data_IF_931196588133
#
_entry.id   IF_931196588133
#
_cell.length_a   1.000
_cell.length_b   1.000
_cell.length_c   1.000
_cell.angle_alpha   90.00
_cell.angle_beta   90.00
_cell.angle_gamma   90.00
#
_symmetry.space_group_name_H-M   'P 1'
#
loop_
_entity.id
_entity.type
_entity.pdbx_description
1 polymer ?
#
# COMPACT_ATOMS: atom_id res chain seq x y z
N UNK A 1 2.57 3.62 -32.54
CA UNK A 1 2.60 3.60 -31.23
C UNK A 1 1.17 3.22 -30.20
N UNK A 2 0.03 3.71 -30.50
CA UNK A 2 -1.21 2.90 -29.84
C UNK A 2 -1.39 1.47 -30.84
N UNK A 3 -0.85 1.31 -32.07
CA UNK A 3 -1.37 -0.23 -32.13
C UNK A 3 -0.43 -0.88 -31.36
N UNK A 4 0.70 -0.55 -30.86
CA UNK A 4 1.79 -1.15 -30.41
C UNK A 4 1.52 -1.79 -29.11
N UNK A 5 0.37 -0.90 -28.36
CA UNK A 5 -0.10 -1.22 -27.39
C UNK A 5 -1.25 -1.73 -27.18
N UNK A 6 -2.15 -1.72 -27.60
CA UNK A 6 -3.20 -2.38 -27.96
C UNK A 6 -2.79 -3.86 -28.73
N UNK A 7 -2.20 -3.96 -29.44
CA UNK A 7 -1.16 -5.40 -29.57
C UNK A 7 -0.23 -5.96 -28.50
N UNK A 8 0.28 -5.03 -27.50
CA UNK A 8 1.32 -5.04 -26.39
C UNK A 8 -0.21 -5.55 -25.17
N UNK A 9 -0.51 -5.36 -24.96
CA UNK A 9 -2.16 -5.39 -24.74
C UNK A 9 -2.83 -6.74 -24.63
N UNK A 10 -3.29 -7.16 -25.93
CA UNK A 10 -3.71 -8.09 -26.43
C UNK A 10 -2.55 -9.27 -26.93
N UNK A 11 -1.12 -8.79 -26.56
CA UNK A 11 -0.47 -10.24 -26.83
C UNK A 11 0.27 -10.06 -25.59
N UNK A 12 0.45 -9.34 -24.59
CA UNK A 12 0.55 -9.42 -23.24
C UNK A 12 -0.74 -10.35 -22.51
N UNK A 13 -2.21 -10.42 -22.89
CA UNK A 13 -3.12 -11.15 -22.48
C UNK A 13 -2.93 -12.27 -23.31
N UNK A 14 -2.36 -12.65 -24.39
CA UNK A 14 -2.39 -13.95 -24.91
C UNK A 14 -1.22 -14.59 -24.66
N UNK A 15 -0.02 -13.90 -23.52
CA UNK A 15 1.31 -14.66 -23.42
C UNK A 15 1.07 -15.25 -22.26
N UNK A 16 -0.42 -14.46 -20.97
CA UNK A 16 -0.97 -14.68 -19.89
C UNK A 16 -1.55 -16.15 -19.97
N UNK A 17 -1.97 -16.50 -20.90
CA UNK A 17 -3.15 -17.10 -20.99
C UNK A 17 -2.48 -18.28 -21.99
N UNK A 18 -1.19 -19.63 -21.08
CA UNK A 18 -0.86 -20.61 -21.90
C UNK A 18 -1.12 -21.77 -20.22
N UNK A 19 -2.43 -22.30 -20.64
CA UNK A 19 -2.63 -23.48 -19.91
C UNK A 19 -4.45 -24.17 -20.19
N UNK A 20 -4.58 -25.36 -20.53
CA UNK A 20 -5.62 -26.22 -21.00
C UNK A 20 -6.83 -25.68 -20.46
N UNK A 21 -6.66 -25.45 -18.64
CA UNK A 21 -7.80 -24.68 -18.53
C UNK A 21 -8.98 -23.53 -18.45
N UNK A 22 -7.53 -22.66 -18.99
CA UNK A 22 -8.02 -21.27 -19.55
C UNK A 22 -8.27 -20.99 -20.93
N UNK A 23 -8.29 -21.77 -21.36
CA UNK A 23 -8.85 -21.70 -22.73
C UNK A 23 -10.53 -21.83 -22.99
N UNK A 24 -10.78 -22.44 -21.51
CA UNK A 24 -12.17 -23.04 -21.61
C UNK A 24 -13.05 -21.65 -21.16
N UNK A 25 -12.03 -20.51 -20.07
CA UNK A 25 -12.63 -20.19 -19.59
C UNK A 25 -12.75 -18.57 -20.72
N UNK A 26 -11.70 -18.74 -21.60
CA UNK A 26 -11.76 -17.60 -22.93
C UNK A 26 -13.02 -17.73 -23.75
N UNK A 27 -13.20 -19.03 -24.15
CA UNK A 27 -14.47 -19.44 -25.22
C UNK A 27 -15.34 -19.22 -24.54
N UNK A 28 -15.55 -19.61 -23.08
CA UNK A 28 -17.19 -19.09 -22.05
C UNK A 28 -17.15 -17.65 -21.93
N UNK A 29 -16.48 -16.23 -22.01
CA UNK A 29 -16.23 -15.04 -22.12
C UNK A 29 -16.36 -15.07 -23.49
N UNK A 30 -16.02 -15.13 -24.35
CA UNK A 30 -16.83 -14.57 -25.66
C UNK A 30 -18.15 -15.21 -25.98
N UNK A 31 -18.75 -15.92 -25.42
CA UNK A 31 -20.26 -15.96 -25.43
C UNK A 31 -21.17 -15.50 -24.63
N UNK A 32 -20.16 -14.99 -23.15
CA UNK A 32 -20.93 -13.94 -22.72
C UNK A 32 -20.97 -12.48 -22.74
N UNK A 33 -21.28 -11.69 -23.41
CA UNK A 33 -20.30 -10.24 -23.43
C UNK A 33 -20.74 -9.61 -22.55
N UNK A 34 -21.92 -9.48 -21.57
CA UNK A 34 -21.97 -9.01 -20.62
C UNK A 34 -21.59 -9.02 -19.16
N UNK A 35 -21.38 -10.59 -19.22
CA UNK A 35 -20.33 -10.97 -17.70
C UNK A 35 -19.02 -10.71 -18.38
N UNK A 36 -18.77 -10.83 -19.60
CA UNK A 36 -17.17 -10.49 -20.11
C UNK A 36 -16.65 -8.80 -19.90
N UNK A 37 -17.64 -8.20 -19.99
CA UNK A 37 -17.42 -6.72 -19.73
C UNK A 37 -17.65 -6.09 -18.07
N UNK A 38 -17.81 -6.86 -17.20
CA UNK A 38 -18.03 -7.03 -15.93
C UNK A 38 -16.93 -7.74 -14.98
N UNK A 39 -16.17 -8.80 -15.67
CA UNK A 39 -14.64 -9.39 -15.15
C UNK A 39 -13.63 -8.81 -15.57
N UNK A 40 -13.79 -8.23 -16.82
CA UNK A 40 -12.09 -7.72 -17.39
C UNK A 40 -11.69 -6.39 -16.44
N UNK A 41 -12.56 -5.71 -16.15
CA UNK A 41 -11.16 -4.91 -15.01
C UNK A 41 -11.03 -5.30 -13.86
N UNK A 42 -11.42 -6.29 -12.45
CA UNK A 42 -11.65 -7.12 -12.00
C UNK A 42 -10.21 -8.28 -12.57
N UNK A 43 -10.10 -8.82 -13.49
CA UNK A 43 -8.75 -9.38 -13.60
C UNK A 43 -7.88 -8.64 -14.17
N UNK A 44 -8.06 -7.57 -14.54
CA UNK A 44 -7.29 -6.13 -14.64
C UNK A 44 -6.42 -5.83 -13.31
N UNK A 45 -7.26 -5.62 -12.61
CA UNK A 45 -6.87 -5.36 -10.86
C UNK A 45 -6.04 -6.18 -10.53
N UNK A 46 -6.36 -7.68 -10.31
CA UNK A 46 -5.60 -9.01 -10.01
C UNK A 46 -4.15 -9.21 -10.69
N UNK A 47 -4.41 -9.09 -12.06
CA UNK A 47 -2.84 -8.61 -12.86
C UNK A 47 -1.89 -7.75 -12.68
N UNK A 48 -2.59 -6.54 -11.77
CA UNK A 48 -1.55 -5.40 -12.00
C UNK A 48 -1.44 -5.75 -10.70
N UNK A 49 -2.02 -5.98 -9.34
CA UNK A 49 -2.02 -6.52 -8.26
C UNK A 49 -0.57 -7.58 -8.28
N UNK A 50 -0.45 -8.28 -8.95
CA UNK A 50 0.40 -9.32 -9.04
C UNK A 50 1.78 -9.00 -9.51
N UNK A 51 1.43 -8.15 -10.40
CA UNK A 51 2.77 -7.42 -11.37
C UNK A 51 3.20 -6.46 -10.15
N UNK A 52 2.50 -6.02 -9.22
CA UNK A 52 3.04 -4.84 -8.50
C UNK A 52 3.75 -5.70 -6.94
N UNK A 53 2.96 -7.48 -6.40
CA UNK A 53 4.27 -7.82 -5.89
C UNK A 53 5.37 -8.59 -6.27
N UNK A 54 5.31 -8.41 -8.05
CA UNK A 54 6.77 -9.05 -8.43
C UNK A 54 7.62 -7.67 -8.81
N UNK A 55 7.33 -6.51 -8.83
CA UNK A 55 8.12 -5.48 -9.50
C UNK A 55 8.01 -4.37 -7.91
N UNK A 56 7.25 -4.62 -7.12
CA UNK A 56 7.27 -3.20 -6.01
C UNK A 56 8.41 -3.44 -5.10
N UNK A 57 9.43 -3.33 -5.13
CA UNK A 57 10.58 -3.00 -4.33
C UNK A 57 10.63 -2.55 -2.80
N UNK A 58 12.01 -2.03 -2.42
CA UNK A 58 12.12 -1.57 -1.03
C UNK A 58 10.58 -0.21 -1.38
N UNK A 59 10.33 0.22 0.22
CA UNK A 59 9.81 1.91 0.47
C UNK A 59 10.62 2.84 -0.10
N UNK A 60 11.96 2.64 0.47
CA UNK A 60 12.78 3.97 0.01
C UNK A 60 13.41 3.87 -1.18
N UNK A 61 13.08 3.22 -2.06
CA UNK A 61 13.14 3.16 -3.55
C UNK A 61 13.08 4.03 -3.98
N UNK A 62 14.06 5.32 -4.68
CA UNK A 62 13.75 6.69 -5.26
C UNK A 62 13.05 6.38 -6.49
N UNK A 63 12.98 5.27 -6.98
CA UNK A 63 12.25 5.41 -8.61
C UNK A 63 10.76 4.69 -8.22
N UNK A 64 10.36 4.52 -6.81
CA UNK A 64 9.26 3.56 -6.20
C UNK A 64 8.28 5.16 -6.01
N UNK A 65 9.38 5.81 -4.91
CA UNK A 65 8.56 7.34 -4.65
C UNK A 65 8.03 7.96 -6.21
N UNK A 66 9.01 8.39 -7.03
CA UNK A 66 8.95 9.13 -8.17
C UNK A 66 7.76 8.90 -9.03
N UNK A 67 7.47 7.45 -8.84
CA UNK A 67 6.63 6.77 -9.79
C UNK A 67 5.49 6.74 -8.60
N UNK A 68 5.21 6.82 -7.79
CA UNK A 68 4.08 7.15 -6.76
C UNK A 68 3.25 8.34 -6.67
N UNK A 69 4.47 9.36 -6.86
CA UNK A 69 4.59 10.74 -7.12
C UNK A 69 4.02 11.05 -8.66
N UNK A 70 4.30 10.68 -9.49
CA UNK A 70 3.71 10.85 -10.76
C UNK A 70 2.12 10.41 -10.76
N UNK A 71 2.18 9.28 -10.18
CA UNK A 71 0.95 8.92 -10.19
C UNK A 71 -0.11 9.88 -9.77
N UNK A 72 0.05 10.04 -8.34
CA UNK A 72 -1.05 10.77 -7.33
C UNK A 72 -0.98 12.22 -8.28
N UNK A 73 0.11 13.02 -9.19
CA UNK A 73 -0.02 14.34 -10.22
C UNK A 73 -1.16 14.31 -11.01
N UNK A 74 -0.80 12.61 -11.76
CA UNK A 74 -1.88 12.37 -12.87
C UNK A 74 -3.41 12.33 -12.26
N UNK A 75 -3.32 11.55 -10.93
CA UNK A 75 -4.89 11.45 -10.05
C UNK A 75 -5.40 12.87 -10.10
N UNK A 76 -4.44 13.78 -9.23
CA UNK A 76 -5.07 15.67 -9.32
C UNK A 76 -5.07 16.10 -10.68
N UNK A 77 -4.56 15.63 -11.97
CA UNK A 77 -4.81 16.64 -12.74
C UNK A 77 -6.09 16.12 -13.73
N UNK A 78 -6.38 14.71 -13.40
CA UNK A 78 -7.80 13.99 -14.08
C UNK A 78 -8.67 14.69 -13.85
N UNK A 79 -8.52 14.92 -11.80
CA UNK A 79 -9.93 15.74 -11.62
C UNK A 79 -10.05 16.49 -11.03
N UNK A 80 -8.80 17.09 -11.71
CA UNK A 80 -9.14 18.71 -11.82
C UNK A 80 -10.18 19.14 -13.60
N UNK A 81 -9.64 18.57 -14.42
CA UNK A 81 -10.34 18.01 -15.59
C UNK A 81 -11.60 18.19 -15.70
N UNK A 82 -11.29 16.86 -14.50
CA UNK A 82 -13.18 16.78 -14.65
C UNK A 82 -14.08 17.74 -14.10
N UNK A 83 -13.88 18.66 -13.39
CA UNK A 83 -14.43 19.55 -12.71
C UNK A 83 -14.62 20.53 -13.99
N UNK A 84 -13.86 20.63 -14.44
CA UNK A 84 -13.65 21.79 -16.10
C UNK A 84 -13.94 21.09 -17.13
N UNK A 85 -14.91 20.51 -17.84
CA UNK A 85 -15.57 19.73 -18.82
C UNK A 85 -15.18 21.15 -19.94
N UNK A 86 -15.14 22.28 -20.02
CA UNK A 86 -14.78 23.37 -20.83
C UNK A 86 -13.90 23.68 -21.09
N UNK A 87 -12.33 23.14 -20.10
CA UNK A 87 -11.00 24.08 -20.35
C UNK A 87 -10.56 22.18 -21.09
N UNK A 88 -11.28 20.97 -20.75
CA UNK A 88 -10.77 19.89 -21.21
C UNK A 88 -11.33 20.01 -23.12
N UNK A 89 -12.58 20.56 -23.12
CA UNK A 89 -12.86 20.55 -24.39
C UNK A 89 -12.38 21.66 -25.73
N UNK A 90 -11.33 22.77 -25.17
CA UNK A 90 -10.39 23.40 -25.74
C UNK A 90 -9.22 22.75 -26.34
N UNK A 91 -8.75 21.82 -25.67
CA UNK A 91 -7.70 21.13 -26.16
C UNK A 91 -7.68 20.40 -27.48
N UNK A 92 -8.12 20.56 -28.10
CA UNK A 92 -8.01 19.61 -29.71
C UNK A 92 -8.32 18.08 -29.89
N UNK A 93 -8.30 17.74 -30.95
CA UNK A 93 -8.39 16.30 -31.39
C UNK A 93 -8.15 15.73 -30.27
N UNK A 94 -6.09 15.29 -29.93
CA UNK A 94 -5.44 14.87 -29.29
C UNK A 94 -5.95 14.39 -27.88
N UNK A 95 -6.25 15.55 -26.99
CA UNK A 95 -7.44 15.71 -25.62
C UNK A 95 -8.37 14.56 -26.06
N UNK A 96 -9.41 14.49 -27.03
CA UNK A 96 -10.79 13.89 -27.18
C UNK A 96 -9.73 12.34 -26.94
N UNK A 97 -9.30 11.91 -27.17
CA UNK A 97 -8.94 10.64 -26.78
C UNK A 97 -8.37 10.51 -25.29
N UNK A 98 -7.73 11.05 -24.90
CA UNK A 98 -7.49 11.23 -23.19
C UNK A 98 -9.43 11.62 -22.81
N UNK A 99 -9.51 12.12 -23.02
CA UNK A 99 -10.71 12.76 -22.50
C UNK A 99 -12.15 11.30 -22.05
N UNK A 100 -11.99 10.54 -23.41
CA UNK A 100 -12.84 9.46 -23.69
C UNK A 100 -12.41 8.21 -22.50
N UNK A 101 -11.03 8.15 -22.56
CA UNK A 101 -10.29 7.65 -21.73
C UNK A 101 -10.38 7.87 -19.96
N UNK A 102 -10.59 8.91 -19.68
CA UNK A 102 -9.85 9.71 -18.15
C UNK A 102 -10.70 8.74 -17.44
N UNK A 103 -11.87 8.31 -17.17
CA UNK A 103 -12.05 7.40 -15.90
C UNK A 103 -11.51 5.94 -15.58
N UNK A 104 -11.15 5.30 -17.20
CA UNK A 104 -10.04 4.30 -16.88
C UNK A 104 -8.16 4.95 -16.47
N UNK A 105 -8.08 6.26 -16.98
CA UNK A 105 -7.11 6.44 -16.17
C UNK A 105 -6.80 6.85 -14.59
N UNK A 106 -7.74 7.25 -14.50
CA UNK A 106 -8.28 7.51 -13.09
C UNK A 106 -8.38 6.64 -11.90
N UNK A 107 -8.77 5.51 -12.49
CA UNK A 107 -8.74 4.09 -11.85
C UNK A 107 -8.07 3.12 -12.06
N UNK A 108 -7.17 3.43 -13.15
CA UNK A 108 -5.24 2.91 -13.43
C UNK A 108 -4.75 3.46 -12.41
N UNK A 109 -4.68 4.70 -12.15
CA UNK A 109 -3.55 5.52 -11.30
C UNK A 109 -3.66 5.14 -9.77
N UNK A 110 -5.10 5.55 -9.47
CA UNK A 110 -5.96 5.12 -7.85
C UNK A 110 -5.39 4.00 -7.46
N UNK A 111 -5.82 2.84 -8.63
CA UNK A 111 -5.87 1.30 -8.30
C UNK A 111 -4.33 1.06 -7.81
N UNK A 112 -4.03 1.42 -8.99
CA UNK A 112 -2.11 1.35 -8.70
C UNK A 112 -1.20 1.75 -7.05
N UNK A 113 -1.72 2.94 -7.46
CA UNK A 113 -1.67 3.11 -5.71
C UNK A 113 -1.90 3.05 -4.36
N UNK A 114 -2.99 2.23 -4.24
CA UNK A 114 -3.63 1.28 -3.50
C UNK A 114 -3.18 0.70 -3.47
N UNK A 115 -2.90 -0.43 -4.65
CA UNK A 115 -1.97 -1.94 -5.17
C UNK A 115 -0.55 -1.64 -4.05
N UNK A 116 -0.11 -0.55 -4.49
CA UNK A 116 1.21 -0.37 -3.71
C UNK A 116 1.52 0.08 -2.04
N UNK A 117 0.39 0.69 -1.96
CA UNK A 117 0.03 1.12 -0.05
C UNK A 117 -0.34 -0.64 0.81
N UNK A 118 -1.41 -0.89 -0.30
CA UNK A 118 -1.66 -2.52 0.32
C UNK A 118 -0.52 -3.46 0.48
N UNK A 119 0.44 -3.65 -0.21
CA UNK A 119 1.26 -4.36 0.00
C UNK A 119 2.96 -3.74 0.78
N UNK A 120 2.68 -2.06 0.66
CA UNK A 120 4.04 -1.77 2.24
C UNK A 120 2.89 -2.05 3.20
N UNK A 121 1.66 -1.73 3.68
CA UNK A 121 1.45 -2.21 4.82
C UNK A 121 1.16 -3.55 5.06
N UNK A 122 1.16 -4.12 4.43
CA UNK A 122 0.69 -5.74 4.21
C UNK A 122 2.40 -6.44 4.81
N UNK A 123 3.56 -6.16 4.28
CA UNK A 123 4.70 -6.19 4.46
C UNK A 123 5.13 -5.62 6.30
N UNK A 124 4.56 -4.89 6.39
CA UNK A 124 4.41 -4.25 8.03
C UNK A 124 3.31 -4.97 8.95
N UNK A 125 2.73 -5.94 8.54
CA UNK A 125 1.39 -6.55 9.24
C UNK A 125 2.66 -7.14 10.27
N UNK A 126 2.26 -7.20 11.17
CA UNK A 126 2.96 -8.21 12.77
C UNK A 126 1.88 -8.31 13.16
N UNK A 127 0.85 -7.80 13.11
CA UNK A 127 -0.59 -8.59 13.86
C UNK A 127 -1.75 -8.40 13.41
N UNK A 128 -2.72 -9.37 14.37
CA UNK A 128 -4.48 -9.40 13.62
C UNK A 128 -4.74 -8.00 12.88
N UNK A 129 -4.61 -6.94 14.19
CA UNK A 129 -5.34 -5.42 13.48
C UNK A 129 -4.73 -5.04 12.37
N UNK A 130 -3.34 -4.93 11.93
CA UNK A 130 -3.18 -4.96 10.29
C UNK A 130 -3.44 -5.06 9.46
N UNK A 131 -3.68 -6.37 9.88
CA UNK A 131 -3.90 -7.01 8.29
C UNK A 131 -5.50 -7.09 8.28
N UNK A 132 -6.38 -6.19 9.39
CA UNK A 132 -8.01 -5.65 8.75
C UNK A 132 -7.84 -4.42 8.21
N UNK A 133 -6.87 -3.85 8.15
CA UNK A 133 -6.29 -2.79 7.19
C UNK A 133 -6.41 -2.88 6.42
N UNK A 134 -5.37 -3.77 5.66
CA UNK A 134 -5.06 -3.95 4.64
C UNK A 134 -6.47 -4.63 3.78
N UNK A 135 -7.08 -5.24 4.60
CA UNK A 135 -8.37 -5.89 3.83
C UNK A 135 -9.23 -5.13 3.48
N UNK A 136 -9.69 -3.74 4.26
CA UNK A 136 -9.85 -2.74 4.26
C UNK A 136 -9.31 -1.75 3.13
N UNK A 137 -8.09 -1.91 2.57
CA UNK A 137 -7.26 -1.47 1.30
C UNK A 137 -7.35 -1.97 0.30
N UNK A 138 -7.39 -3.22 0.59
CA UNK A 138 -8.04 -4.61 -0.58
C UNK A 138 -9.08 -4.00 -1.52
N UNK A 139 -10.65 -3.78 -0.63
CA UNK A 139 -11.94 -3.72 -0.41
C UNK A 139 -11.76 -2.43 -1.76
N UNK A 140 -11.01 -1.37 -0.84
CA UNK A 140 -10.96 -0.08 -1.76
C UNK A 140 -10.61 -0.32 -3.01
N UNK A 141 -9.45 -0.97 -3.30
CA UNK A 141 -9.15 -1.57 -4.28
C UNK A 141 -10.12 -1.98 -5.31
N UNK A 142 -10.57 -2.82 -4.90
CA UNK A 142 -11.97 -3.91 -5.33
C UNK A 142 -13.26 -2.87 -6.20
N UNK A 143 -12.84 -1.83 -4.58
CA UNK A 143 -14.52 -0.84 -4.94
C UNK A 143 -14.01 -0.03 -6.32
N UNK A 144 -12.61 0.05 -6.20
CA UNK A 144 -12.20 1.35 -7.28
C UNK A 144 -12.69 0.91 -8.86
N UNK A 145 -12.97 -0.29 -9.05
CA UNK A 145 -12.50 -1.51 -10.23
C UNK A 145 -14.62 -0.78 -10.52
N UNK A 146 -15.17 -0.77 -10.00
CA UNK A 146 -16.70 -0.83 -10.19
C UNK A 146 -17.16 -0.04 -10.85
N UNK A 147 -17.39 0.02 -12.05
CA UNK A 147 -18.18 1.03 -13.04
C UNK A 147 -19.34 1.44 -12.26
N UNK A 148 -20.09 1.39 -11.24
CA UNK A 148 -21.24 1.72 -11.13
C UNK A 148 -21.29 3.18 -9.91
N UNK A 149 -19.73 3.39 -9.49
CA UNK A 149 -19.61 4.28 -8.59
C UNK A 149 -20.10 5.59 -9.01
N UNK A 150 -19.99 6.10 -10.32
CA UNK A 150 -20.61 7.00 -10.80
C UNK A 150 -21.89 7.83 -10.36
N UNK A 151 -22.74 7.03 -10.19
CA UNK A 151 -24.07 7.40 -9.97
C UNK A 151 -24.35 7.50 -8.95
N UNK A 152 -23.49 7.10 -7.63
CA UNK A 152 -24.02 7.60 -6.22
C UNK A 152 -23.61 9.12 -5.91
N UNK A 153 -23.10 10.04 -6.39
CA UNK A 153 -22.81 11.06 -6.35
C UNK A 153 -22.11 11.81 -5.42
N UNK A 154 -21.28 10.36 -4.50
CA UNK A 154 -20.60 10.92 -3.83
C UNK A 154 -18.73 11.18 -3.43
N UNK A 155 -18.52 11.84 -2.71
CA UNK A 155 -17.20 12.39 -2.63
C UNK A 155 -16.32 11.12 -2.57
N UNK A 156 -16.69 9.68 -3.01
CA UNK A 156 -15.37 8.90 -2.84
C UNK A 156 -14.61 9.05 -3.55
N UNK A 157 -14.03 9.00 -4.51
CA UNK A 157 -13.11 9.74 -5.09
C UNK A 157 -12.23 10.71 -4.81
N UNK A 158 -12.71 11.55 -4.27
CA UNK A 158 -11.99 11.99 -3.43
C UNK A 158 -11.24 11.73 -2.02
N UNK A 159 -11.85 11.34 -1.00
CA UNK A 159 -11.60 10.65 -0.36
C UNK A 159 -10.40 9.43 -0.20
N UNK A 160 -10.62 8.66 -1.89
CA UNK A 160 -9.32 8.16 -2.20
C UNK A 160 -8.61 8.28 -2.37
N UNK A 161 -8.44 9.59 -3.13
CA UNK A 161 -7.81 10.58 -3.70
C UNK A 161 -6.66 11.16 -2.22
N UNK A 162 -7.81 11.33 -0.98
CA UNK A 162 -7.06 12.37 0.29
C UNK A 162 -6.48 10.75 0.96
N UNK A 163 -7.23 10.10 0.78
CA UNK A 163 -6.17 8.33 1.43
C UNK A 163 -5.09 7.95 0.67
N UNK A 164 -4.90 8.18 -0.89
CA UNK A 164 -3.61 8.06 -1.38
C UNK A 164 -2.61 9.27 -1.03
N UNK A 165 -3.33 10.50 -0.95
CA UNK A 165 -2.27 11.83 -0.14
C UNK A 165 -1.45 11.00 0.86
N UNK A 166 -2.65 10.80 1.77
CA UNK A 166 -2.16 10.85 3.31
C UNK A 166 -1.19 9.58 3.61
N UNK A 167 -1.60 8.30 2.59
CA UNK A 167 -0.58 7.22 2.63
C UNK A 167 1.00 7.49 2.16
N UNK A 168 0.97 8.42 1.20
CA UNK A 168 2.02 8.70 0.49
C UNK A 168 2.75 9.87 1.45
N UNK A 169 2.08 10.53 1.98
CA UNK A 169 2.91 11.52 3.00
C UNK A 169 3.63 10.57 4.02
N UNK A 170 2.58 9.70 4.86
CA UNK A 170 3.31 8.96 5.93
C UNK A 170 4.21 8.75 6.19
N UNK A 171 4.60 7.80 4.74
CA UNK A 171 5.92 7.10 4.54
C UNK A 171 7.47 7.97 4.11
N UNK A 172 6.60 9.17 3.17
CA UNK A 172 7.85 9.62 2.49
C UNK A 172 8.35 10.56 3.53
N UNK A 173 7.70 10.94 4.81
CA UNK A 173 8.37 12.04 5.61
C UNK A 173 9.08 10.98 6.42
N UNK A 174 8.74 9.77 6.73
CA UNK A 174 10.28 9.38 7.62
C UNK A 174 11.05 8.52 6.92
N UNK A 175 11.06 8.57 5.99
CA UNK A 175 12.25 8.47 4.69
C UNK A 175 12.80 9.49 4.32
N UNK A 176 12.38 10.87 4.16
CA UNK A 176 12.96 12.09 3.86
C UNK A 176 13.62 12.82 5.39
N UNK A 177 13.29 12.78 6.87
CA UNK A 177 13.66 12.79 7.78
C UNK A 177 14.63 11.62 8.73
N UNK A 178 14.62 10.29 7.88
CA UNK A 178 14.90 9.20 8.54
C UNK A 178 14.61 9.05 10.25
N UNK A 179 13.69 9.65 10.27
CA UNK A 179 12.97 9.19 11.84
C UNK A 179 11.50 9.06 12.00
N UNK A 180 11.25 7.74 12.74
CA UNK A 180 9.85 7.06 13.02
C UNK A 180 9.32 7.19 14.19
N UNK A 181 9.01 8.72 14.47
CA UNK A 181 8.16 9.12 15.32
C UNK A 181 6.77 9.76 15.31
N UNK A 182 6.01 10.16 16.57
CA UNK A 182 4.64 10.74 16.82
C UNK A 182 4.75 12.31 16.08
N UNK A 183 6.09 12.86 15.88
CA UNK A 183 5.89 14.55 15.37
C UNK A 183 6.20 13.95 14.03
N UNK A 184 7.01 13.36 13.37
CA UNK A 184 6.96 12.64 12.14
C UNK A 184 5.88 12.83 11.52
N UNK A 185 4.85 11.37 12.32
CA UNK A 185 3.92 11.11 11.84
C UNK A 185 2.74 12.35 11.88
N UNK A 186 2.60 12.70 12.82
CA UNK A 186 1.86 14.06 12.92
C UNK A 186 2.10 15.60 11.88
N UNK A 187 3.09 15.64 11.22
CA UNK A 187 3.76 16.36 10.80
C UNK A 187 3.03 16.23 8.66
N UNK A 188 3.36 14.53 8.83
CA UNK A 188 2.52 13.81 7.67
C UNK A 188 1.53 14.11 7.17
N UNK A 189 0.19 13.81 8.67
CA UNK A 189 -1.03 14.21 8.42
C UNK A 189 -0.82 15.88 8.11
N UNK A 190 -0.65 16.40 8.66
CA UNK A 190 -0.72 17.96 8.38
C UNK A 190 0.09 18.43 7.10
N UNK A 191 0.80 17.75 6.34
CA UNK A 191 1.27 18.14 5.17
C UNK A 191 0.35 17.61 4.22
N UNK A 192 -0.24 16.11 4.46
CA UNK A 192 -1.42 15.68 3.90
C UNK A 192 -2.78 16.46 3.48
N UNK A 193 -3.61 16.89 4.51
CA UNK A 193 -4.31 17.96 4.88
C UNK A 193 -3.92 18.97 3.90
N UNK A 194 -2.96 20.38 3.66
CA UNK A 194 -2.27 21.16 3.24
C UNK A 194 -2.32 21.15 1.63
N UNK A 195 -2.08 19.63 1.78
CA UNK A 195 -1.46 19.18 0.14
C UNK A 195 -2.99 19.06 -0.50
N UNK A 196 -3.95 18.57 0.06
CA UNK A 196 -5.05 18.44 0.04
C UNK A 196 -5.93 19.32 -0.55
N UNK A 197 -5.49 20.45 0.47
CA UNK A 197 -6.40 21.61 0.44
C UNK A 197 -5.85 22.92 -0.49
N UNK A 198 -4.76 22.73 -0.67
CA UNK A 198 -4.23 23.53 -1.57
C UNK A 198 -4.43 23.23 -2.98
N UNK A 199 -4.60 21.85 -3.27
CA UNK A 199 -5.58 21.26 -4.61
C UNK A 199 -6.74 21.32 -5.01
N UNK A 200 -7.59 21.06 -3.41
CA UNK A 200 -8.95 21.62 -3.34
C UNK A 200 -8.92 23.25 -4.10
N UNK A 201 -8.37 24.20 -3.61
CA UNK A 201 -8.44 25.21 -3.76
C UNK A 201 -8.16 25.53 -5.35
N UNK A 202 -7.52 24.93 -6.23
CA UNK A 202 -7.61 24.81 -7.16
C UNK A 202 -8.56 24.38 -8.26
N UNK A 203 -8.59 23.03 -7.47
CA UNK A 203 -10.25 23.16 -8.36
C UNK A 203 -11.56 23.00 -7.83
N UNK A 204 -11.62 23.86 -6.87
CA UNK A 204 -13.08 24.61 -6.60
C UNK A 204 -12.79 25.99 -7.01
N UNK A 205 -13.44 26.13 -7.83
CA UNK A 205 -13.82 27.80 -7.73
C UNK A 205 -14.03 28.67 -6.78
N UNK A 206 -13.50 29.91 -5.99
CA UNK A 206 -14.20 30.49 -4.94
C UNK A 206 -15.49 30.36 -4.80
N UNK A 207 -16.41 30.99 -5.89
CA UNK A 207 -17.56 31.54 -5.71
C UNK A 207 -18.31 29.91 -5.10
N UNK A 208 -17.86 28.40 -5.13
CA UNK A 208 -19.10 27.24 -5.56
C UNK A 208 -18.22 26.93 -3.62
N UNK A 209 -17.41 27.62 -3.15
CA UNK A 209 -16.86 27.08 -2.06
C UNK A 209 -18.08 26.72 -0.78
N UNK A 210 -18.93 27.68 -0.57
CA UNK A 210 -19.95 27.54 0.54
C UNK A 210 -20.99 26.27 -0.13
N UNK A 211 -21.62 25.85 -1.54
CA UNK A 211 -21.87 24.70 -1.78
C UNK A 211 -21.80 23.07 -0.96
N UNK A 212 -23.23 22.69 -0.95
CA UNK A 212 -22.89 21.38 -0.11
C UNK A 212 -21.97 20.12 -0.72
N UNK A 213 -22.05 20.17 -2.10
CA UNK A 213 -20.99 19.43 -3.04
C UNK A 213 -19.19 20.02 -2.53
N UNK A 214 -19.26 21.13 -2.57
CA UNK A 214 -17.55 21.83 -2.33
C UNK A 214 -17.44 21.17 -0.83
N UNK A 215 -18.79 21.63 0.26
CA UNK A 215 -18.24 21.13 1.45
C UNK A 215 -17.60 19.76 1.76
N UNK A 216 -18.72 19.03 0.96
CA UNK A 216 -18.11 17.51 1.44
C UNK A 216 -17.19 16.72 0.49
N UNK A 217 -16.64 17.73 -0.51
CA UNK A 217 -15.00 17.08 -1.09
C UNK A 217 -13.92 18.01 -0.15
N UNK A 218 -14.02 19.18 0.40
CA UNK A 218 -13.23 19.52 1.04
C UNK A 218 -12.95 18.72 2.98
N UNK A 219 -14.61 18.18 3.01
CA UNK A 219 -14.17 17.45 4.39
C UNK A 219 -13.67 16.23 4.01
N UNK A 220 -13.86 15.26 3.42
CA UNK A 220 -12.81 14.37 3.17
C UNK A 220 -11.67 14.17 3.57
N UNK A 221 -11.06 15.56 2.99
CA UNK A 221 -9.88 15.95 3.39
C UNK A 221 -9.25 16.02 4.09
N UNK A 222 -9.96 15.87 5.38
CA UNK A 222 -10.10 16.28 6.97
C UNK A 222 -10.14 15.17 7.75
N UNK A 223 -11.10 14.36 6.78
CA UNK A 223 -12.34 13.50 7.72
C UNK A 223 -10.85 12.00 7.68
N UNK A 224 -10.50 11.90 6.06
CA UNK A 224 -9.51 10.80 6.06
C UNK A 224 -8.21 10.72 6.73
N UNK A 225 -7.56 11.99 6.62
CA UNK A 225 -6.42 12.19 7.06
C UNK A 225 -6.61 11.83 8.82
N UNK A 226 -7.59 12.43 9.78
CA UNK A 226 -7.82 12.24 11.46
C UNK A 226 -8.40 10.76 11.36
N UNK A 227 -9.09 9.87 10.50
CA UNK A 227 -9.20 8.42 10.59
C UNK A 227 -8.21 7.84 10.73
N UNK A 228 -7.10 8.13 9.86
CA UNK A 228 -5.28 8.06 10.04
C UNK A 228 -4.98 7.95 11.43
N UNK A 229 -5.29 8.83 12.31
CA UNK A 229 -5.19 9.64 13.50
C UNK A 229 -5.17 8.56 13.99
N UNK A 230 -6.62 8.23 14.47
CA UNK A 230 -7.30 7.30 14.92
C UNK A 230 -6.49 5.88 14.87
N UNK A 231 -6.80 5.35 13.69
CA UNK A 231 -6.03 3.80 13.57
C UNK A 231 -4.50 3.80 14.23
N UNK A 232 -4.21 4.72 13.77
CA UNK A 232 -2.69 5.07 14.75
C UNK A 232 -2.61 4.93 16.05
N UNK A 233 -3.60 6.03 16.62
CA UNK A 233 -3.50 5.61 18.01
C UNK A 233 -4.26 4.23 18.96
N UNK A 234 -4.85 3.97 18.16
CA UNK A 234 -5.50 2.32 17.96
C UNK A 234 -4.55 1.29 18.00
N UNK A 235 -3.11 1.42 17.27
CA UNK A 235 -2.05 0.63 16.53
C UNK A 235 -2.65 0.19 15.69
N UNK A 236 -3.47 -0.03 15.07
CA UNK A 236 -4.11 -0.64 13.54
C UNK A 236 -3.31 -0.09 12.48
N UNK A 237 -2.54 1.05 12.47
CA UNK A 237 -1.49 1.23 11.89
C UNK A 237 -0.28 1.71 12.01
N UNK A 238 0.54 0.46 11.89
CA UNK A 238 1.89 1.21 12.50
C UNK A 238 2.77 2.07 11.59
N UNK A 239 3.40 3.16 12.56
CA UNK A 239 4.23 4.78 12.17
C UNK A 239 4.76 4.72 10.51
N UNK A 240 5.33 3.64 10.22
CA UNK A 240 5.99 3.16 9.10
C UNK A 240 5.96 1.58 9.07
N UNK A 241 5.88 1.36 7.78
CA UNK A 241 6.42 0.01 7.58
C UNK A 241 7.48 -0.31 7.45
N UNK A 242 7.51 -0.74 8.79
CA UNK A 242 9.27 -1.25 9.08
C UNK A 242 8.88 -2.71 9.74
N UNK A 243 9.67 -3.84 8.55
CA UNK A 243 9.08 -5.25 8.19
C UNK A 243 10.13 -5.81 8.73
N UNK A 244 9.98 -6.64 10.20
CA UNK A 244 10.41 -7.83 10.66
C UNK A 244 11.01 -8.73 9.37
N UNK A 245 11.60 -8.66 8.42
CA UNK A 245 12.45 -9.83 7.38
C UNK A 245 12.30 -11.05 8.21
N UNK A 246 12.65 -11.52 9.37
CA UNK A 246 12.97 -12.89 9.88
C UNK A 246 13.26 -12.42 11.42
N UNK A 247 12.72 -13.36 12.35
CA UNK A 247 12.66 -13.15 13.70
C UNK A 247 12.95 -14.50 13.98
N UNK A 248 13.29 -14.85 15.13
CA UNK A 248 13.54 -16.11 16.02
C UNK A 248 14.20 -16.30 17.32
N UNK A 249 14.01 -17.64 17.86
CA UNK A 249 14.84 -17.93 18.55
C UNK A 249 15.56 -19.23 17.81
N UNK A 250 16.50 -19.27 18.55
CA UNK A 250 17.92 -20.02 18.04
C UNK A 250 18.57 -20.87 19.01
N UNK A 251 19.35 -21.49 18.50
CA UNK A 251 20.19 -22.56 19.35
C UNK A 251 21.82 -21.82 19.27
N UNK A 252 22.18 -21.04 18.40
CA UNK A 252 23.64 -20.67 17.72
C UNK A 252 23.16 -20.00 16.40
N UNK A 253 24.09 -18.33 16.58
CA UNK A 253 23.94 -17.71 15.15
C UNK A 253 25.30 -17.60 15.26
N UNK A 254 26.09 -17.53 13.97
CA UNK A 254 27.44 -17.66 13.32
C UNK A 254 27.33 -16.74 12.50
N UNK A 255 28.48 -15.61 12.16
CA UNK A 255 28.77 -14.56 11.24
C UNK A 255 29.47 -15.19 10.06
N UNK A 256 29.15 -15.27 9.17
CA UNK A 256 29.76 -15.93 7.65
C UNK A 256 29.76 -14.51 6.92
N UNK A 257 31.01 -13.96 7.14
CA UNK A 257 30.72 -12.65 6.10
C UNK A 257 30.05 -11.61 6.19
N UNK A 258 29.05 -11.02 5.45
CA UNK A 258 27.82 -10.77 5.24
C UNK A 258 26.60 -11.40 5.71
N UNK A 259 26.53 -12.58 5.92
CA UNK A 259 25.39 -13.31 6.27
C UNK A 259 25.10 -13.52 7.33
N UNK A 260 24.20 -14.21 7.87
CA UNK A 260 24.15 -15.02 9.22
C UNK A 260 23.57 -16.50 9.17
N UNK A 261 24.21 -17.42 9.69
CA UNK A 261 23.99 -18.79 9.79
C UNK A 261 23.20 -19.10 11.29
N UNK A 262 22.31 -19.23 11.11
CA UNK A 262 21.00 -19.98 11.93
C UNK A 262 20.89 -20.93 12.20
N UNK A 263 21.08 -21.73 13.45
CA UNK A 263 21.38 -23.08 14.12
C UNK A 263 19.75 -23.28 14.70
N UNK A 264 18.92 -24.03 14.22
CA UNK A 264 17.92 -24.42 15.36
C UNK A 264 17.47 -25.87 14.55
N UNK A 265 16.55 -26.39 15.40
CA UNK A 265 15.90 -27.66 15.15
C UNK A 265 14.33 -27.73 14.74
N UNK A 266 14.63 -28.82 13.44
CA UNK A 266 13.54 -28.87 12.84
C UNK A 266 13.60 -29.90 12.36
N UNK A 267 12.26 -30.79 12.17
CA UNK A 267 11.63 -31.84 11.37
C UNK A 267 11.80 -31.68 10.11
N UNK A 268 12.27 -32.48 8.76
CA UNK A 268 12.38 -32.27 7.64
C UNK A 268 11.52 -32.25 6.95
N UNK A 269 9.71 -32.73 7.36
CA UNK A 269 8.77 -32.42 6.67
C UNK A 269 8.13 -30.71 6.92
N UNK A 270 8.62 -30.45 7.76
CA UNK A 270 8.40 -28.64 8.28
C UNK A 270 8.94 -27.94 7.44
N UNK A 271 8.73 -27.70 6.63
CA UNK A 271 10.22 -26.51 5.61
C UNK A 271 9.76 -25.44 5.67
N UNK A 272 8.39 -25.05 6.09
CA UNK A 272 8.16 -23.70 6.44
C UNK A 272 8.92 -22.99 7.76
N UNK A 273 9.13 -23.99 8.33
CA UNK A 273 9.29 -23.58 10.34
C UNK A 273 10.70 -22.65 9.93
N UNK A 274 10.81 -21.91 10.71
CA UNK A 274 12.24 -21.14 10.30
C UNK A 274 12.40 -20.75 12.17
N UNK A 275 13.34 -21.20 12.57
CA UNK A 275 13.48 -20.90 14.26
C UNK A 275 12.74 -21.88 14.88
N UNK A 276 13.07 -21.98 16.61
CA UNK A 276 12.63 -22.76 17.30
C UNK A 276 11.05 -22.04 17.76
N UNK A 277 9.98 -22.66 17.22
CA UNK A 277 8.65 -22.23 17.88
C UNK A 277 8.72 -22.99 19.27
N UNK A 278 9.15 -23.76 19.82
CA UNK A 278 9.40 -24.62 21.14
C UNK A 278 11.34 -24.85 21.38
N UNK A 279 11.46 -23.76 22.35
CA UNK A 279 12.86 -23.58 22.62
C UNK A 279 13.12 -24.86 23.86
N UNK A 280 13.62 -26.31 23.96
CA UNK A 280 13.82 -26.69 25.10
C UNK A 280 15.15 -26.52 25.45
N UNK A 281 15.15 -25.90 26.46
CA UNK A 281 16.72 -25.47 27.06
C UNK A 281 17.35 -26.50 28.45
N UNK A 282 18.55 -26.80 28.20
CA UNK A 282 19.56 -27.76 29.46
C UNK A 282 20.36 -26.60 30.38
N UNK A 283 20.21 -27.24 31.44
CA UNK A 283 21.23 -26.34 32.48
C UNK A 283 22.59 -25.84 31.47
N UNK A 284 22.60 -24.88 31.55
CA UNK A 284 24.23 -23.62 30.93
C UNK A 284 23.80 -23.49 29.30
N UNK A 285 22.73 -24.28 28.64
CA UNK A 285 22.05 -23.77 27.17
C UNK A 285 21.93 -22.28 27.18
N UNK A 286 22.25 -21.55 25.82
CA UNK A 286 22.36 -20.26 25.71
C UNK A 286 20.85 -20.01 24.68
N UNK A 287 20.22 -18.74 24.72
CA UNK A 287 18.93 -19.07 23.84
C UNK A 287 19.23 -17.84 22.99
N UNK A 288 19.43 -18.02 21.74
CA UNK A 288 20.51 -16.89 20.74
C UNK A 288 18.69 -16.00 20.03
N UNK A 289 18.45 -14.88 19.78
CA UNK A 289 17.64 -14.17 19.56
C UNK A 289 18.36 -13.68 18.49
N UNK A 290 17.82 -13.56 17.14
CA UNK A 290 18.40 -13.10 15.85
C UNK A 290 16.68 -12.50 15.40
N UNK A 291 16.85 -11.34 15.07
CA UNK A 291 16.25 -10.24 14.16
C UNK A 291 16.74 -9.80 12.61
N UNK A 292 16.12 -10.28 11.92
CA UNK A 292 16.55 -8.83 10.79
C UNK A 292 15.29 -8.04 10.29
N UNK A 293 15.64 -6.58 10.52
CA UNK A 293 14.19 -5.67 10.42
C UNK A 293 14.91 -4.92 8.76
N UNK A 294 13.87 -4.68 8.01
CA UNK A 294 13.98 -4.26 7.00
C UNK A 294 14.16 -2.01 7.94
N UNK A 295 14.71 -1.69 7.97
CA UNK A 295 14.67 -0.39 7.74
C UNK A 295 15.02 0.67 6.46
N UNK A 296 14.80 1.58 6.28
CA UNK A 296 14.98 2.54 5.46
C UNK A 296 16.32 2.88 5.76
N UNK A 297 17.21 3.09 4.38
CA UNK A 297 18.41 4.00 4.40
C UNK A 297 18.60 5.20 5.42
N UNK A 298 19.47 5.06 5.88
CA UNK A 298 20.00 6.14 7.32
C UNK A 298 18.86 6.05 8.45
N UNK A 299 17.96 5.15 8.33
CA UNK A 299 16.86 5.78 9.70
C UNK A 299 17.80 5.16 11.08
N UNK A 300 17.52 6.11 11.70
CA UNK A 300 17.99 5.78 12.91
C UNK A 300 16.86 5.12 13.59
N UNK A 301 16.46 3.72 14.80
CA UNK A 301 15.36 3.88 15.39
C UNK A 301 15.92 3.18 16.63
N UNK A 302 14.94 3.04 17.83
CA UNK A 302 15.33 2.51 18.49
C UNK A 302 14.03 1.05 19.03
N UNK A 303 14.33 0.10 18.45
CA UNK A 303 13.70 -1.28 18.81
C UNK A 303 13.70 -1.56 20.09
N UNK A 304 12.83 -2.53 20.61
CA UNK A 304 13.02 -3.31 21.71
C UNK A 304 12.89 -4.68 21.84
N UNK A 305 13.63 -5.35 22.29
CA UNK A 305 13.33 -6.97 22.42
C UNK A 305 12.57 -6.99 23.38
N UNK A 306 11.38 -7.83 23.32
CA UNK A 306 10.47 -7.27 25.16
C UNK A 306 9.80 -9.01 24.91
N UNK A 307 10.46 -9.42 25.95
CA UNK A 307 10.31 -11.05 26.40
C UNK A 307 9.32 -10.68 27.66
N UNK A 308 8.12 -12.28 27.22
CA UNK A 308 7.10 -11.88 28.04
C UNK A 308 6.90 -13.15 28.62
N UNK A 309 6.52 -13.57 29.84
CA UNK A 309 6.38 -14.67 30.65
C UNK A 309 4.94 -14.89 31.03
N UNK A 310 4.25 -15.85 30.68
CA UNK A 310 3.03 -16.41 31.00
C UNK A 310 2.95 -16.76 32.18
N UNK A 311 2.08 -16.52 33.48
CA UNK A 311 1.18 -16.45 35.00
C UNK A 311 -0.13 -16.64 34.64
N UNK A 312 -0.67 -17.06 35.72
CA UNK A 312 -2.25 -17.38 35.92
C UNK A 312 -2.89 -16.09 35.29
N UNK A 313 -2.57 -14.54 35.83
CA UNK A 313 -3.31 -13.57 35.26
C UNK A 313 -3.25 -13.42 33.86
N UNK A 314 -2.02 -13.84 33.01
CA UNK A 314 -1.73 -13.57 31.72
C UNK A 314 -0.46 -13.15 31.54
N UNK A 315 -0.28 -12.80 30.39
CA UNK A 315 1.31 -12.26 29.88
C UNK A 315 1.79 -11.30 31.03
N UNK A 316 3.10 -10.91 31.31
CA UNK A 316 3.24 -10.29 32.18
C UNK A 316 5.04 -9.84 31.64
N UNK A 317 5.62 -8.88 31.53
CA UNK A 317 6.80 -8.49 31.20
C UNK A 317 7.69 -9.02 31.80
N UNK A 318 8.89 -9.78 31.30
CA UNK A 318 10.14 -10.26 31.61
C UNK A 318 11.42 -9.10 31.55
N UNK A 319 11.60 -8.98 30.53
CA UNK A 319 12.99 -8.05 29.76
C UNK A 319 12.70 -7.47 28.89
N UNK A 320 13.03 -6.34 28.82
CA UNK A 320 12.86 -5.24 27.55
C UNK A 320 14.20 -4.56 27.31
N UNK A 321 15.18 -5.26 26.17
CA UNK A 321 16.59 -5.41 25.91
C UNK A 321 16.15 -3.93 24.60
N UNK A 322 16.94 -2.87 24.68
CA UNK A 322 16.65 -2.08 24.28
C UNK A 322 18.02 -2.37 22.84
N UNK A 323 17.49 -1.70 21.47
CA UNK A 323 18.67 -2.11 19.62
C UNK A 323 18.76 -1.19 19.51
N UNK A 324 19.75 -0.55 19.00
CA UNK A 324 19.79 0.58 18.31
C UNK A 324 19.86 0.06 16.85
N UNK A 325 18.99 0.32 15.86
CA UNK A 325 19.12 0.28 14.63
C UNK A 325 19.29 1.44 13.52
N UNK A 326 20.06 0.95 12.51
CA UNK A 326 21.07 2.39 11.66
C UNK A 326 20.26 0.97 10.20
N UNK A 327 19.13 1.98 9.93
CA UNK A 327 18.97 1.16 8.36
C UNK A 327 20.19 1.16 7.21
N UNK A 328 20.30 0.52 6.13
CA UNK A 328 21.33 0.67 5.35
C UNK A 328 21.56 -1.13 4.73
#
# INVERSE_FOLDING_TARGET
MMRILKDAVDSGFKMVIKGKSVGKLSQTLEKHPTIRNQLLPYIGLVAGFTFDILTLGRIDQTWSLIQQGGFLLMVFIVLYLHERPALAASWGKSFDVFWKYHESILQFFMGGLLSAYTLFYFKSASSWTVLGFVLFLLLLMFLNEKKGLHDLGFPIRYAMASLCVCSFMIYLFPILFHIVDARIFALSIFASILLYFLWMKLLIPKAHWKTPSALKKISVGVAVPMAFVVLYGCKIIPPVPLAAKKMGVYHDVKRDGKDYVLYYNRPWYLFWQKGDQRFYAAEGDKVYFFASVFAPTSLKHKIYVHWQKRVQEGWQSSDRIPIQIVGG
#
